data_IF_931194731570
#
_entry.id   IF_931194731570
#
_cell.length_a   1.000
_cell.length_b   1.000
_cell.length_c   1.000
_cell.angle_alpha   90.00
_cell.angle_beta   90.00
_cell.angle_gamma   90.00
#
_symmetry.space_group_name_H-M   'P 1'
#
loop_
_entity.id
_entity.type
_entity.pdbx_description
1 polymer ?
#
# COMPACT_ATOMS: atom_id res chain seq x y z
N UNK A 1 -38.39 -49.36 52.96
CA UNK A 1 -37.58 -49.33 52.54
C UNK A 1 -37.33 -48.71 50.86
N UNK A 2 -36.60 -47.77 50.67
CA UNK A 2 -36.50 -46.65 49.57
C UNK A 2 -35.41 -46.71 49.35
N UNK A 3 -34.66 -46.77 48.31
CA UNK A 3 -35.17 -46.07 47.01
C UNK A 3 -33.81 -46.59 45.81
N UNK A 4 -34.68 -46.43 44.88
CA UNK A 4 -34.01 -46.78 43.28
C UNK A 4 -32.46 -45.91 43.50
N UNK A 5 -31.66 -46.29 42.43
CA UNK A 5 -30.45 -45.86 41.45
C UNK A 5 -30.71 -44.97 40.82
N UNK A 6 -30.64 -43.78 40.86
CA UNK A 6 -30.33 -42.54 39.47
C UNK A 6 -29.15 -42.79 38.70
N UNK A 7 -28.95 -42.97 37.31
CA UNK A 7 -27.41 -42.94 36.41
C UNK A 7 -27.97 -41.27 36.12
N UNK A 8 -26.59 -40.94 37.14
CA UNK A 8 -25.86 -39.95 37.01
C UNK A 8 -25.63 -38.79 35.09
N UNK A 9 -26.02 -37.85 35.47
CA UNK A 9 -26.23 -37.15 33.92
C UNK A 9 -24.46 -36.82 34.22
N UNK A 10 -23.61 -37.49 32.93
CA UNK A 10 -22.14 -37.30 32.82
C UNK A 10 -22.20 -35.50 32.33
N UNK A 11 -21.28 -34.81 33.10
CA UNK A 11 -21.46 -33.37 32.55
C UNK A 11 -20.92 -32.81 31.39
N UNK A 12 -21.72 -31.97 30.67
CA UNK A 12 -21.44 -31.33 29.39
C UNK A 12 -20.17 -30.43 29.56
N UNK A 13 -18.83 -30.72 29.88
CA UNK A 13 -17.96 -30.42 29.90
C UNK A 13 -16.69 -30.52 28.79
N UNK A 14 -16.77 -31.25 28.21
CA UNK A 14 -16.04 -31.75 26.73
C UNK A 14 -16.85 -30.86 25.70
N UNK A 15 -17.63 -30.47 25.55
CA UNK A 15 -18.09 -29.69 24.36
C UNK A 15 -18.06 -28.06 24.60
N UNK A 16 -17.22 -27.94 25.60
CA UNK A 16 -16.68 -25.72 26.12
C UNK A 16 -15.48 -26.10 26.13
N UNK A 17 -14.61 -27.25 26.08
CA UNK A 17 -12.66 -27.69 26.27
C UNK A 17 -12.71 -26.94 24.44
N UNK A 18 -13.90 -27.55 23.32
CA UNK A 18 -13.56 -27.50 21.65
C UNK A 18 -14.29 -25.84 21.72
N UNK A 19 -14.58 -25.00 22.18
CA UNK A 19 -15.07 -24.05 21.59
C UNK A 19 -14.12 -23.02 22.30
N UNK A 20 -12.73 -23.07 23.65
CA UNK A 20 -12.27 -22.56 23.89
C UNK A 20 -10.98 -22.58 23.22
N UNK A 21 -10.62 -23.74 22.20
CA UNK A 21 -9.64 -23.97 21.66
C UNK A 21 -9.25 -23.14 20.14
N UNK A 22 -10.44 -22.71 19.81
CA UNK A 22 -11.13 -21.83 18.82
C UNK A 22 -10.61 -20.43 18.60
N UNK A 23 -10.41 -19.90 20.17
CA UNK A 23 -9.70 -18.47 20.18
C UNK A 23 -8.61 -18.25 20.29
N UNK A 24 -7.74 -19.35 19.80
CA UNK A 24 -6.24 -19.27 19.33
C UNK A 24 -5.43 -18.84 18.37
N UNK A 25 -6.40 -18.36 17.63
CA UNK A 25 -5.75 -18.05 16.50
C UNK A 25 -6.70 -17.76 15.10
N UNK A 26 -6.33 -16.14 15.78
CA UNK A 26 -6.88 -15.21 14.73
C UNK A 26 -5.59 -14.43 14.70
N UNK A 27 -4.78 -14.33 13.79
CA UNK A 27 -3.65 -14.30 13.28
C UNK A 27 -4.15 -12.76 12.65
N UNK A 28 -3.33 -11.58 13.46
CA UNK A 28 -4.08 -10.48 12.77
C UNK A 28 -3.15 -10.39 11.48
N UNK A 29 -3.57 -10.20 10.52
CA UNK A 29 -3.88 -10.02 8.93
C UNK A 29 -3.29 -8.59 9.07
N UNK A 30 -1.80 -8.10 8.91
CA UNK A 30 -1.49 -6.94 9.30
C UNK A 30 -1.91 -6.51 7.40
N UNK A 31 -2.86 -5.99 7.14
CA UNK A 31 -2.96 -5.15 6.53
C UNK A 31 -2.26 -3.70 5.71
N UNK A 32 -2.06 -3.69 4.69
CA UNK A 32 -1.52 -2.19 4.45
C UNK A 32 -3.00 -1.81 3.35
N UNK A 33 -2.98 -0.97 3.15
CA UNK A 33 -2.38 0.68 3.74
C UNK A 33 -3.14 1.11 4.66
N UNK A 34 -3.59 0.69 6.01
CA UNK A 34 -4.16 1.33 7.02
C UNK A 34 -3.71 0.81 8.64
N UNK A 35 -2.97 2.04 9.30
CA UNK A 35 -2.42 1.36 10.95
C UNK A 35 -4.28 0.59 11.51
N UNK A 36 -4.08 0.55 12.56
CA UNK A 36 -5.43 0.54 13.46
C UNK A 36 -5.64 1.66 13.81
N UNK A 37 -7.03 1.88 14.26
CA UNK A 37 -7.33 3.12 14.75
C UNK A 37 -6.97 3.77 15.65
N UNK A 38 -6.71 5.09 15.60
CA UNK A 38 -5.44 6.39 16.21
C UNK A 38 -3.90 6.05 15.67
N UNK A 39 -3.88 5.12 14.77
CA UNK A 39 -2.63 5.04 14.33
C UNK A 39 -2.00 6.21 12.72
N UNK A 40 -0.59 6.65 13.13
CA UNK A 40 -0.09 7.30 12.01
C UNK A 40 0.47 5.89 11.06
N UNK A 41 0.53 6.49 10.07
CA UNK A 41 1.28 5.57 8.52
C UNK A 41 2.10 6.69 7.98
N UNK A 42 3.55 6.07 8.00
CA UNK A 42 4.41 7.08 7.49
C UNK A 42 4.84 6.28 5.91
N UNK A 43 4.99 6.62 4.66
CA UNK A 43 5.53 6.04 3.43
C UNK A 43 6.22 6.95 2.71
N UNK A 44 7.20 5.92 2.84
CA UNK A 44 8.42 6.76 1.82
C UNK A 44 8.50 5.95 0.35
N UNK A 45 9.12 6.59 -0.58
CA UNK A 45 8.94 5.90 -1.89
C UNK A 45 9.82 6.44 -2.71
N UNK A 46 11.18 5.52 -3.40
CA UNK A 46 12.34 6.16 -3.72
C UNK A 46 12.15 5.21 -4.55
N UNK A 47 11.99 6.16 -5.96
CA UNK A 47 12.40 5.22 -7.80
C UNK A 47 13.46 6.18 -8.16
N UNK A 48 13.90 5.78 -9.26
CA UNK A 48 14.75 6.40 -9.93
C UNK A 48 14.12 7.62 -10.66
N UNK A 49 12.88 7.76 -11.05
CA UNK A 49 11.98 8.77 -11.47
C UNK A 49 11.28 9.42 -10.57
N UNK A 50 10.76 9.22 -9.35
CA UNK A 50 10.12 10.17 -8.18
C UNK A 50 10.32 9.51 -7.16
N UNK A 51 10.42 10.74 -6.17
CA UNK A 51 10.79 10.50 -4.67
C UNK A 51 9.11 11.13 -3.90
N UNK A 52 8.64 10.37 -3.11
CA UNK A 52 7.74 10.37 -2.53
C UNK A 52 7.33 10.36 -1.45
N UNK A 53 7.00 10.90 0.21
CA UNK A 53 6.82 10.63 1.12
C UNK A 53 5.28 11.59 1.66
N UNK A 54 4.82 9.90 2.57
CA UNK A 54 2.89 10.64 2.94
C UNK A 54 3.43 10.16 4.37
N UNK A 55 2.32 10.67 5.14
CA UNK A 55 1.71 10.57 6.59
C UNK A 55 0.33 11.51 6.61
N UNK A 56 -0.57 9.50 7.25
CA UNK A 56 -2.06 9.66 7.24
C UNK A 56 -2.03 9.14 8.81
N UNK A 57 -3.19 9.94 9.03
CA UNK A 57 -3.27 9.65 10.43
C UNK A 57 -5.06 8.67 10.29
N UNK A 58 -5.18 7.49 11.06
CA UNK A 58 -6.14 6.64 11.32
C UNK A 58 -7.42 7.45 12.02
N UNK A 59 -7.98 8.47 11.69
CA UNK A 59 -9.36 8.85 12.19
C UNK A 59 -10.60 7.81 12.20
N UNK A 60 -10.66 6.79 11.84
CA UNK A 60 -11.46 5.73 11.16
C UNK A 60 -11.14 4.46 11.19
N UNK A 61 -11.64 3.23 10.97
CA UNK A 61 -11.25 1.92 10.70
C UNK A 61 -11.31 2.04 9.12
N UNK A 62 -11.69 2.85 8.59
CA UNK A 62 -12.10 3.10 6.95
C UNK A 62 -11.58 4.63 6.41
N UNK A 63 -11.19 5.43 7.17
CA UNK A 63 -10.31 6.73 6.62
C UNK A 63 -8.95 7.08 7.39
N UNK A 64 -8.59 7.79 6.76
CA UNK A 64 -6.82 8.21 7.33
C UNK A 64 -6.69 9.57 5.95
N UNK A 65 -7.13 10.44 6.64
CA UNK A 65 -6.57 12.19 6.07
C UNK A 65 -5.24 12.03 6.32
N UNK A 66 -4.47 13.20 5.56
CA UNK A 66 -2.77 12.82 5.22
C UNK A 66 -2.81 13.86 4.68
N UNK A 67 -0.78 13.85 4.89
CA UNK A 67 -0.23 14.70 3.45
C UNK A 67 0.74 14.12 2.52
N UNK A 68 1.31 14.86 1.49
CA UNK A 68 1.80 14.14 0.57
C UNK A 68 2.60 15.29 0.12
N UNK A 69 4.07 15.10 0.42
CA UNK A 69 4.76 15.55 -0.52
C UNK A 69 5.69 14.77 -1.81
N UNK A 70 5.88 15.30 -2.89
CA UNK A 70 6.50 14.63 -3.99
C UNK A 70 7.42 15.01 -4.68
N UNK A 71 8.77 14.41 -5.33
CA UNK A 71 9.33 14.81 -6.63
C UNK A 71 9.56 14.15 -7.24
N UNK A 72 9.10 14.30 -8.41
CA UNK A 72 9.23 13.46 -10.09
C UNK A 72 9.92 14.61 -10.76
N UNK A 73 10.51 13.42 -11.91
CA UNK A 73 11.27 14.04 -13.37
C UNK A 73 9.68 13.27 -14.45
N UNK A 74 9.05 14.52 -15.01
CA UNK A 74 8.52 13.98 -16.08
C UNK A 74 8.86 14.06 -17.54
N UNK A 75 9.45 13.24 -18.21
CA UNK A 75 9.73 13.05 -19.51
C UNK A 75 9.30 14.07 -20.33
N UNK A 76 9.93 15.38 -21.29
CA UNK A 76 9.16 15.84 -22.62
C UNK A 76 9.78 15.41 -23.31
N UNK A 77 9.06 16.43 -24.39
CA UNK A 77 9.76 16.06 -26.09
C UNK A 77 11.17 16.27 -25.96
N UNK A 78 12.05 15.51 -27.28
CA UNK A 78 13.44 16.06 -27.22
C UNK A 78 14.43 14.97 -26.26
N UNK A 79 13.89 14.02 -24.89
CA UNK A 79 14.49 13.64 -25.11
C UNK A 79 14.49 14.14 -23.41
N UNK A 80 14.18 15.84 -23.22
CA UNK A 80 14.45 16.16 -21.87
C UNK A 80 13.42 15.85 -20.92
N UNK A 81 13.87 16.32 -19.29
CA UNK A 81 13.14 15.80 -18.62
C UNK A 81 12.58 17.20 -17.82
N UNK A 82 11.55 17.29 -17.65
CA UNK A 82 11.17 18.23 -16.15
C UNK A 82 10.68 17.92 -14.66
N UNK A 83 11.73 18.50 -14.13
CA UNK A 83 11.65 18.15 -12.57
C UNK A 83 10.27 19.00 -11.97
N UNK A 84 9.33 17.96 -11.13
CA UNK A 84 8.02 18.90 -10.85
C UNK A 84 8.65 18.31 -8.87
N UNK A 85 7.96 19.31 -8.09
CA UNK A 85 7.50 18.91 -7.18
C UNK A 85 6.41 19.45 -6.27
N UNK A 86 5.73 18.25 -5.29
CA UNK A 86 4.08 19.14 -5.05
C UNK A 86 4.10 18.76 -3.55
N UNK A 87 3.22 19.44 -2.82
CA UNK A 87 2.48 19.40 -1.63
C UNK A 87 1.08 19.11 -1.80
N UNK A 88 0.70 18.26 -0.99
CA UNK A 88 -1.10 17.95 -0.67
C UNK A 88 -1.75 17.49 -0.03
N UNK A 89 -2.52 17.75 0.45
CA UNK A 89 -3.15 16.90 1.61
C UNK A 89 -4.04 15.57 1.12
N UNK A 90 -4.02 14.80 1.41
CA UNK A 90 -4.15 13.11 0.97
C UNK A 90 -5.72 12.04 1.83
N UNK A 91 -6.61 11.83 1.55
CA UNK A 91 -8.03 10.75 2.09
C UNK A 91 -7.47 9.35 1.16
N UNK A 92 -7.62 8.89 2.42
CA UNK A 92 -7.53 7.25 2.37
C UNK A 92 -8.66 6.45 2.60
N UNK A 93 -9.62 5.85 1.92
CA UNK A 93 -10.52 5.22 2.69
C UNK A 93 -11.00 3.80 2.04
N UNK A 94 -11.07 3.14 2.76
CA UNK A 94 -10.65 1.71 2.84
C UNK A 94 -12.52 1.38 1.90
N UNK A 95 -12.66 0.96 1.17
CA UNK A 95 -14.21 0.53 0.62
C UNK A 95 -14.60 -0.43 1.03
N UNK A 96 -13.51 -1.66 0.89
CA UNK A 96 -14.26 -3.14 1.52
C UNK A 96 -13.24 -3.58 1.93
N UNK A 97 -13.08 -4.63 3.33
CA UNK A 97 -12.40 -5.44 3.32
C UNK A 97 -12.93 -6.99 3.73
N UNK A 98 -12.26 -7.81 3.19
CA UNK A 98 -12.91 -9.35 2.93
C UNK A 98 -11.61 -10.15 4.18
N UNK A 99 -12.42 -10.50 5.12
CA UNK A 99 -11.54 -11.58 5.85
C UNK A 99 -11.84 -12.86 5.41
N UNK A 100 -11.44 -13.86 4.99
CA UNK A 100 -10.90 -14.74 4.32
C UNK A 100 -10.82 -15.75 5.73
N UNK A 101 -10.71 -17.35 5.82
CA UNK A 101 -9.84 -17.89 6.52
C UNK A 101 -8.50 -17.97 6.51
N UNK A 102 -7.68 -18.23 5.30
CA UNK A 102 -6.75 -17.88 5.00
C UNK A 102 -6.02 -16.72 4.29
N UNK A 103 -7.04 -15.59 4.19
CA UNK A 103 -6.78 -14.75 3.24
C UNK A 103 -7.17 -13.58 3.86
N UNK A 104 -6.65 -12.62 3.00
CA UNK A 104 -7.56 -11.33 3.20
C UNK A 104 -7.49 -10.61 2.03
N UNK A 105 -8.71 -9.68 1.96
CA UNK A 105 -9.00 -9.15 0.17
C UNK A 105 -9.00 -7.29 0.58
N UNK A 106 -8.63 -6.31 0.06
CA UNK A 106 -9.30 -4.83 0.45
C UNK A 106 -9.14 -4.31 -0.70
N UNK A 107 -10.23 -2.63 -0.57
CA UNK A 107 -10.40 -2.12 -1.92
C UNK A 107 -10.44 -0.82 -1.34
N UNK A 108 -9.40 0.46 -1.91
CA UNK A 108 -8.75 1.55 -1.05
C UNK A 108 -9.36 2.47 -2.21
N UNK A 109 -9.76 3.64 -2.08
CA UNK A 109 -9.94 4.85 -3.04
C UNK A 109 -8.83 5.71 -2.04
N UNK A 110 -7.97 6.57 -3.08
CA UNK A 110 -7.15 7.37 -2.47
C UNK A 110 -7.02 8.48 -3.17
N UNK A 111 -7.92 9.55 -2.80
CA UNK A 111 -7.50 10.96 -3.36
C UNK A 111 -6.11 12.03 -2.18
N UNK A 112 -5.92 12.30 -3.78
CA UNK A 112 -4.96 13.82 -2.66
C UNK A 112 -5.40 15.12 -4.28
N UNK A 113 -5.17 16.44 -3.52
CA UNK A 113 -4.81 17.65 -4.12
C UNK A 113 -4.06 18.51 -2.80
N UNK A 114 -3.91 19.40 -4.31
CA UNK A 114 -2.52 20.21 -3.31
C UNK A 114 -2.22 21.35 -5.03
N UNK A 115 -0.88 21.85 -4.05
CA UNK A 115 0.06 22.89 -5.42
C UNK A 115 1.40 21.52 -5.58
N UNK A 116 1.80 21.93 -7.27
CA UNK A 116 2.22 21.69 -7.75
C UNK A 116 3.32 22.71 -8.58
N UNK A 117 5.03 22.60 -8.16
CA UNK A 117 5.96 23.75 -9.21
C UNK A 117 6.89 22.78 -9.60
N UNK A 118 7.14 23.60 -10.50
CA UNK A 118 8.18 23.40 -11.75
C UNK A 118 9.51 23.79 -11.39
N UNK A 119 10.34 22.48 -10.55
CA UNK A 119 11.53 23.86 -10.46
C UNK A 119 12.33 24.47 -12.07
N UNK A 120 12.70 25.28 -12.06
CA UNK A 120 13.37 25.55 -12.81
C UNK A 120 14.87 25.86 -12.41
N UNK A 121 15.92 25.47 -13.20
CA UNK A 121 17.67 25.21 -12.69
C UNK A 121 18.29 26.49 -12.08
N UNK A 122 19.20 26.37 -11.05
CA UNK A 122 19.09 27.59 -9.52
C UNK A 122 18.17 27.60 -8.89
N UNK A 123 17.38 26.94 -8.55
CA UNK A 123 16.50 26.84 -7.23
C UNK A 123 15.37 28.27 -7.63
N UNK A 124 15.22 28.33 -9.17
CA UNK A 124 13.92 29.43 -9.48
C UNK A 124 12.98 28.19 -9.10
N UNK A 125 12.00 28.93 -9.37
CA UNK A 125 10.67 28.14 -9.68
C UNK A 125 10.14 28.67 -10.98
N UNK A 126 9.66 27.49 -11.44
CA UNK A 126 9.78 27.33 -12.99
C UNK A 126 7.98 27.64 -13.42
N UNK A 127 7.35 27.43 -12.47
CA UNK A 127 5.63 27.46 -12.84
C UNK A 127 5.18 27.42 -11.68
N UNK A 128 3.72 27.37 -11.16
CA UNK A 128 3.47 26.93 -10.06
C UNK A 128 1.78 26.73 -10.40
N UNK A 129 1.28 25.43 -10.07
CA UNK A 129 -0.13 25.02 -10.35
C UNK A 129 -1.25 24.62 -9.32
N UNK A 130 -2.58 24.41 -9.27
CA UNK A 130 -2.93 23.21 -8.45
C UNK A 130 -3.11 21.94 -9.50
N UNK A 131 -3.01 20.70 -8.42
CA UNK A 131 -3.43 19.41 -9.29
C UNK A 131 -4.22 18.86 -7.68
N UNK A 132 -4.74 17.40 -8.40
CA UNK A 132 -5.69 16.41 -7.94
C UNK A 132 -5.16 15.38 -8.64
N UNK A 133 -5.65 14.18 -7.87
CA UNK A 133 -5.32 12.97 -7.75
C UNK A 133 -6.20 11.50 -7.68
N UNK A 134 -6.47 10.80 -7.99
CA UNK A 134 -7.37 9.64 -7.38
C UNK A 134 -6.83 8.11 -8.08
N UNK A 135 -6.61 7.44 -7.01
CA UNK A 135 -6.14 6.49 -7.18
C UNK A 135 -7.22 5.65 -6.56
N UNK A 136 -7.62 4.36 -7.50
CA UNK A 136 -8.36 3.04 -7.17
C UNK A 136 -7.01 2.01 -6.95
N UNK A 137 -7.43 1.22 -5.71
CA UNK A 137 -6.14 0.19 -5.23
C UNK A 137 -7.08 -0.92 -4.83
N UNK A 138 -6.28 -2.83 -5.14
CA UNK A 138 -6.95 -3.64 -4.65
C UNK A 138 -5.78 -4.09 -4.12
N UNK A 139 -5.87 -5.67 -3.54
CA UNK A 139 -5.38 -6.47 -3.10
C UNK A 139 -5.92 -7.84 -2.27
N UNK A 140 -5.17 -8.78 -2.88
CA UNK A 140 -5.37 -9.80 -2.21
C UNK A 140 -3.84 -10.74 -1.76
N UNK A 141 -4.24 -11.08 -0.29
CA UNK A 141 -2.82 -11.65 0.48
C UNK A 141 -3.05 -12.96 1.12
N UNK A 142 -2.52 -13.72 1.21
CA UNK A 142 -2.37 -14.89 1.78
C UNK A 142 -1.28 -14.98 2.78
N UNK A 143 -0.77 -15.95 3.91
CA UNK A 143 0.19 -16.17 4.30
C UNK A 143 1.84 -16.11 3.73
N UNK A 144 1.22 -16.05 2.73
CA UNK A 144 2.32 -16.85 1.24
C UNK A 144 2.39 -15.98 0.02
N UNK A 145 1.10 -15.97 -0.34
CA UNK A 145 0.98 -15.62 -2.01
C UNK A 145 0.29 -13.61 -1.97
N UNK A 146 0.63 -13.22 -2.77
CA UNK A 146 0.13 -11.40 -2.91
C UNK A 146 -0.16 -11.59 -3.83
N UNK A 147 -1.18 -10.70 -4.45
CA UNK A 147 -1.48 -10.09 -5.67
C UNK A 147 -2.24 -8.93 -5.56
N UNK A 148 -1.46 -7.74 -5.90
CA UNK A 148 -2.05 -6.24 -6.06
C UNK A 148 -2.29 -5.39 -7.36
N UNK A 149 -3.11 -4.35 -7.21
CA UNK A 149 -3.01 -3.51 -8.31
C UNK A 149 -3.43 -2.03 -7.93
N UNK A 150 -3.10 -1.19 -8.85
CA UNK A 150 -3.60 0.11 -8.75
C UNK A 150 -3.63 0.78 -10.01
N UNK A 151 -4.94 1.87 -10.28
CA UNK A 151 -4.82 2.75 -11.25
C UNK A 151 -4.89 4.32 -10.27
N UNK A 152 -4.06 4.84 -11.25
CA UNK A 152 -4.30 6.31 -10.35
C UNK A 152 -4.20 7.59 -11.59
N UNK A 153 -4.90 8.15 -11.72
CA UNK A 153 -5.04 9.51 -12.37
C UNK A 153 -4.94 11.11 -11.64
N UNK A 154 -3.77 11.25 -12.12
CA UNK A 154 -3.28 12.61 -11.63
C UNK A 154 -3.67 13.61 -12.82
N UNK A 155 -4.01 14.63 -12.20
CA UNK A 155 -4.54 15.90 -13.21
C UNK A 155 -3.61 17.58 -12.55
N UNK A 156 -3.88 18.25 -13.47
CA UNK A 156 -3.62 19.36 -13.11
C UNK A 156 -3.23 20.81 -14.00
N UNK A 157 -2.66 22.06 -13.77
CA UNK A 157 -2.42 22.97 -14.36
C UNK A 157 -1.57 22.91 -15.45
N UNK A 158 -1.41 23.51 -16.68
CA UNK A 158 -0.07 23.29 -17.72
C UNK A 158 0.10 22.19 -18.34
N UNK A 159 -1.35 21.35 -18.40
CA UNK A 159 -1.72 19.92 -19.09
C UNK A 159 -0.85 18.93 -18.02
N UNK A 160 -0.55 18.81 -17.04
CA UNK A 160 -0.47 17.81 -15.61
C UNK A 160 -1.18 16.73 -16.01
N UNK A 161 -0.90 15.54 -16.69
CA UNK A 161 -1.59 14.32 -16.57
C UNK A 161 -0.37 13.15 -16.50
N UNK A 162 -1.34 12.31 -15.43
CA UNK A 162 -0.45 11.48 -15.33
C UNK A 162 -1.61 9.79 -15.24
N UNK A 163 -1.33 9.22 -16.20
CA UNK A 163 -2.24 7.79 -15.67
C UNK A 163 -1.47 6.63 -15.30
N UNK A 164 -1.29 6.40 -13.96
CA UNK A 164 -0.70 5.04 -13.63
C UNK A 164 -1.54 3.55 -13.72
N UNK A 165 -0.87 2.34 -13.94
CA UNK A 165 -1.36 1.43 -13.48
C UNK A 165 -0.18 0.48 -12.98
N UNK A 166 -0.72 -0.11 -11.67
CA UNK A 166 0.74 -0.98 -11.43
C UNK A 166 -0.01 -2.19 -11.21
N UNK A 167 0.21 -3.42 -11.86
CA UNK A 167 -0.17 -4.93 -10.65
C UNK A 167 1.42 -5.53 -10.20
N UNK A 168 1.00 -6.15 -8.98
CA UNK A 168 2.04 -6.95 -8.55
C UNK A 168 1.62 -8.17 -7.91
N UNK A 169 2.60 -9.14 -7.87
CA UNK A 169 2.26 -10.52 -7.51
C UNK A 169 3.61 -10.56 -7.08
N UNK A 170 3.45 -11.67 -5.72
CA UNK A 170 4.65 -12.23 -5.71
C UNK A 170 4.21 -13.50 -4.04
N UNK A 171 5.07 -13.76 -4.03
CA UNK A 171 5.12 -14.70 -3.05
C UNK A 171 5.73 -14.73 -1.62
N UNK A 172 5.71 -15.44 -0.64
CA UNK A 172 6.39 -15.34 0.92
C UNK A 172 7.41 -17.07 0.90
N UNK A 173 8.58 -16.60 1.23
CA UNK A 173 9.60 -17.47 1.31
C UNK A 173 9.24 -18.54 2.12
N UNK A 174 8.62 -18.03 3.85
CA UNK A 174 8.21 -18.73 4.48
C UNK A 174 7.00 -18.01 5.13
N UNK A 175 6.10 -18.51 6.17
CA UNK A 175 5.44 -17.94 7.53
C UNK A 175 5.76 -17.24 8.31
N UNK A 176 5.77 -16.36 8.77
CA UNK A 176 6.60 -15.76 10.21
C UNK A 176 5.34 -15.37 11.01
N UNK A 177 5.55 -15.71 12.26
CA UNK A 177 4.64 -15.16 13.00
C UNK A 177 4.95 -13.41 13.29
N UNK A 178 4.04 -12.68 14.56
CA UNK A 178 4.18 -10.90 14.36
C UNK A 178 6.01 -10.96 14.97
N UNK A 179 6.00 -11.61 15.58
CA UNK A 179 8.15 -11.57 16.31
C UNK A 179 8.84 -11.61 14.89
N UNK A 180 8.45 -12.82 13.81
CA UNK A 180 9.31 -13.20 12.85
C UNK A 180 9.70 -11.67 11.95
N UNK A 181 10.28 -11.93 11.08
CA UNK A 181 10.44 -11.30 9.72
C UNK A 181 9.97 -12.20 8.88
N UNK A 182 8.97 -11.87 7.86
CA UNK A 182 8.43 -11.92 6.63
C UNK A 182 9.16 -11.69 5.08
N UNK A 183 9.54 -12.27 4.48
CA UNK A 183 10.47 -11.81 3.24
C UNK A 183 9.58 -12.32 2.37
N UNK A 184 9.55 -11.50 1.08
CA UNK A 184 8.67 -12.18 0.16
C UNK A 184 9.46 -11.45 -1.13
N UNK A 185 9.22 -12.34 -2.35
CA UNK A 185 9.84 -12.02 -3.52
C UNK A 185 8.76 -11.51 -4.83
N UNK A 186 8.88 -10.43 -4.92
CA UNK A 186 7.42 -9.34 -5.81
C UNK A 186 8.03 -9.51 -7.17
N UNK A 187 7.24 -8.96 -7.89
CA UNK A 187 7.57 -8.60 -9.20
C UNK A 187 6.13 -7.49 -9.39
N UNK A 188 6.60 -6.34 -10.07
CA UNK A 188 5.58 -5.30 -10.41
C UNK A 188 5.76 -4.95 -11.83
N UNK A 189 4.82 -4.95 -12.61
CA UNK A 189 4.90 -4.27 -13.69
C UNK A 189 3.44 -3.06 -13.25
N UNK A 190 4.49 -1.54 -13.46
CA UNK A 190 3.98 -0.46 -13.64
C UNK A 190 3.93 -0.13 -15.52
N UNK A 191 3.11 0.79 -15.75
CA UNK A 191 2.81 1.82 -16.81
C UNK A 191 2.20 3.03 -16.70
N UNK A 192 3.27 3.73 -16.99
CA UNK A 192 2.86 5.66 -17.06
C UNK A 192 2.22 5.73 -18.13
N UNK A 193 1.42 6.67 -18.21
CA UNK A 193 1.37 7.76 -19.47
C UNK A 193 1.31 9.44 -18.77
N UNK A 194 2.14 9.97 -20.04
CA UNK A 194 2.50 11.36 -19.28
C UNK A 194 1.14 12.23 -20.13
N UNK A 195 1.68 13.62 -19.77
CA UNK A 195 0.68 14.56 -20.76
C UNK A 195 0.90 14.69 -22.29
N UNK A 196 3.18 15.19 -22.37
CA UNK A 196 3.38 14.73 -23.89
C UNK A 196 2.95 13.72 -24.07
N UNK A 197 2.79 13.43 -25.41
CA UNK A 197 3.07 12.13 -26.95
C UNK A 197 4.42 11.26 -26.01
N UNK A 198 5.24 11.42 -25.22
CA UNK A 198 6.49 10.89 -24.86
C UNK A 198 5.68 9.80 -23.90
N UNK A 199 5.30 8.70 -24.31
CA UNK A 199 5.02 7.08 -23.78
C UNK A 199 6.81 7.17 -23.20
N UNK A 200 6.95 6.82 -21.96
CA UNK A 200 8.15 6.26 -21.45
C UNK A 200 8.43 4.87 -22.01
N UNK A 201 9.10 4.31 -22.79
CA UNK A 201 8.61 3.31 -23.74
C UNK A 201 8.17 2.00 -23.11
N UNK A 202 7.10 1.53 -22.60
CA UNK A 202 6.52 0.06 -22.15
C UNK A 202 6.27 0.15 -20.80
N UNK A 203 5.87 -0.93 -20.45
CA UNK A 203 5.81 -1.81 -19.10
C UNK A 203 6.98 -1.73 -18.29
N UNK A 204 7.16 -1.27 -16.96
CA UNK A 204 8.20 -1.03 -16.66
C UNK A 204 8.48 -2.89 -15.31
N UNK A 205 9.22 -3.79 -15.56
CA UNK A 205 9.05 -4.38 -14.52
C UNK A 205 9.92 -5.01 -13.52
N UNK A 206 10.00 -4.55 -12.23
CA UNK A 206 10.57 -4.41 -11.19
C UNK A 206 10.28 -5.64 -10.60
N UNK A 207 11.61 -6.52 -10.00
CA UNK A 207 11.55 -7.57 -9.05
C UNK A 207 11.89 -6.62 -7.94
N UNK A 208 11.51 -7.32 -6.58
CA UNK A 208 11.69 -6.83 -5.35
C UNK A 208 11.79 -7.81 -4.42
N UNK A 209 12.78 -7.37 -3.38
CA UNK A 209 12.61 -8.32 -2.16
C UNK A 209 11.49 -7.49 -1.06
N UNK A 210 10.50 -7.79 -0.46
CA UNK A 210 10.16 -7.31 0.63
C UNK A 210 10.02 -7.97 1.81
N UNK A 211 10.13 -6.89 2.64
CA UNK A 211 10.47 -7.49 4.29
C UNK A 211 9.64 -6.78 5.45
N UNK A 212 8.98 -8.01 5.98
CA UNK A 212 7.47 -7.28 6.78
C UNK A 212 8.28 -7.75 8.36
N UNK A 213 8.13 -6.94 9.15
CA UNK A 213 8.41 -6.97 10.57
C UNK A 213 7.35 -5.80 11.44
N UNK A 214 6.89 -6.76 12.11
CA UNK A 214 5.67 -6.05 13.22
C UNK A 214 5.43 -4.89 12.31
N UNK A 215 5.60 -3.08 12.49
CA UNK A 215 5.27 -1.93 12.09
C UNK A 215 6.30 -1.67 10.94
N UNK A 216 7.18 -2.58 10.45
CA UNK A 216 7.92 -2.21 9.19
C UNK A 216 7.88 -2.83 8.23
N UNK A 217 7.43 -2.11 7.46
CA UNK A 217 7.50 -2.66 5.75
C UNK A 217 8.52 -1.66 5.04
N UNK A 218 9.38 -3.28 4.27
CA UNK A 218 10.48 -2.64 3.76
C UNK A 218 10.86 -3.39 2.85
N UNK A 219 10.70 -2.56 1.08
CA UNK A 219 10.67 -3.07 -0.17
C UNK A 219 12.30 -2.26 -0.85
N UNK A 220 12.95 -3.36 -1.57
CA UNK A 220 14.13 -3.09 -2.32
C UNK A 220 13.70 -3.82 -4.11
N UNK A 221 14.04 -2.95 -4.64
CA UNK A 221 13.79 -3.52 -5.97
C UNK A 221 14.78 -3.17 -7.13
N UNK A 222 14.91 -3.93 -8.00
CA UNK A 222 15.56 -3.11 -8.87
C UNK A 222 15.08 -3.28 -10.54
N UNK A 223 15.12 -2.13 -11.49
CA UNK A 223 14.63 -2.13 -13.02
C UNK A 223 15.36 -1.67 -14.17
N UNK A 224 15.14 -1.91 -14.91
CA UNK A 224 16.28 -0.88 -16.20
C UNK A 224 16.62 0.51 -15.97
N UNK A 225 15.44 1.20 -15.26
CA UNK A 225 15.52 2.41 -14.71
C UNK A 225 16.58 2.96 -13.76
N UNK A 226 16.57 1.82 -12.47
CA UNK A 226 17.62 1.88 -11.42
C UNK A 226 17.06 0.86 -10.30
N UNK A 227 17.63 1.79 -9.15
CA UNK A 227 17.15 0.83 -7.76
C UNK A 227 15.53 1.79 -7.07
N UNK A 228 14.92 1.00 -6.17
CA UNK A 228 13.83 1.31 -5.91
C UNK A 228 13.69 1.25 -4.49
N UNK A 229 13.04 1.83 -3.95
CA UNK A 229 13.41 1.15 -1.90
C UNK A 229 11.73 1.67 -1.81
N UNK A 230 10.97 0.97 -0.92
CA UNK A 230 10.03 1.72 -0.32
C UNK A 230 9.94 1.44 1.19
N UNK A 231 9.57 2.21 1.95
CA UNK A 231 9.52 2.19 3.55
C UNK A 231 8.10 2.71 3.72
N UNK A 232 7.83 2.18 4.13
CA UNK A 232 5.82 2.18 5.11
C UNK A 232 5.88 1.77 7.02
N UNK A 233 5.79 2.50 7.80
CA UNK A 233 6.00 2.36 9.32
C UNK A 233 4.79 2.88 10.07
N UNK A 234 4.08 1.77 10.33
CA UNK A 234 2.95 2.23 11.36
C UNK A 234 3.35 2.60 12.57
N UNK A 235 2.87 3.60 13.36
CA UNK A 235 3.21 4.33 14.99
C UNK A 235 1.87 3.91 15.39
#
# INVERSE_FOLDING_TARGET
>A
MNPFPHPVRAPRLAAWALALASLGLHGTASALPMGHYESWMLMLDSTPASRSFSANYAVAQTWAPGGTLRRWQEPVDHGASLLRESAGLSLTHRLHRWNLPHAQANLWLVGDAGQVRRAAGHGRTGGQGGYGSLAFMADYETTRVYFGGSIKALRGEDSLRHNVARLRTGFSFWEAEYEGIQPWLLVEAERTRYSAGSMREGTLFTPMLRFIHRRWFVELGVNREGGMFNLMFNH
#
